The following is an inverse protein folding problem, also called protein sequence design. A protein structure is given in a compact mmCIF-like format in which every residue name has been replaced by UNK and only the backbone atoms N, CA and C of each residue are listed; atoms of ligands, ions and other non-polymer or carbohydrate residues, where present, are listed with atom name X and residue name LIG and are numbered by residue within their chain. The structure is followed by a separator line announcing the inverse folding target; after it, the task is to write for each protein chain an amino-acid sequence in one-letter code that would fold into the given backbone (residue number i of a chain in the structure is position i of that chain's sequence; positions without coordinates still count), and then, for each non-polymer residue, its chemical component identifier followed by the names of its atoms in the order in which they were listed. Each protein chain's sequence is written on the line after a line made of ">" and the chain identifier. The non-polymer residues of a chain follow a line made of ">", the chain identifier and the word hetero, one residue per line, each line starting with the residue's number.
data_IF_435670254500
#
_entry.id   IF_435670254500
#
_cell.length_a   1.000
_cell.length_b   1.000
_cell.length_c   1.000
_cell.angle_alpha   90.00
_cell.angle_beta   90.00
_cell.angle_gamma   90.00
#
_symmetry.space_group_name_H-M   'P 1'
#
loop_
_entity.id
_entity.type
_entity.pdbx_description
1 polymer ?
#
# COMPACT_ATOMS: atom_id res chain seq x y z
N UNK A 1 5.52 -19.42 -4.95
CA UNK A 1 6.09 -17.87 -5.43
C UNK A 1 5.16 -17.49 -4.41
N UNK A 2 5.80 -15.85 -3.37
CA UNK A 2 5.17 -15.29 -2.60
C UNK A 2 3.91 -14.89 -3.31
N UNK A 3 2.93 -15.36 -2.77
CA UNK A 3 1.79 -13.90 -3.22
C UNK A 3 1.81 -13.30 -2.79
N UNK A 4 1.59 -11.77 -4.27
CA UNK A 4 2.07 -10.63 -4.18
C UNK A 4 1.21 -10.13 -3.42
N UNK A 5 1.20 -9.33 -2.43
CA UNK A 5 0.65 -8.61 -1.50
C UNK A 5 -0.20 -7.59 -2.22
N UNK A 6 -1.67 -7.77 -1.96
CA UNK A 6 -2.46 -6.66 -2.52
C UNK A 6 -2.42 -5.54 -2.19
N UNK A 7 -1.92 -4.80 -2.58
CA UNK A 7 -1.97 -3.00 -2.40
C UNK A 7 -3.11 -2.18 -3.73
N UNK A 8 -3.72 -1.11 -2.46
CA UNK A 8 -4.32 -0.23 -3.14
C UNK A 8 -4.09 0.97 -2.69
N UNK A 9 -3.97 2.58 -3.38
CA UNK A 9 -3.70 3.57 -2.97
C UNK A 9 -5.01 4.34 -2.48
N UNK A 10 -5.34 5.54 -1.69
CA UNK A 10 -5.93 6.00 -1.80
C UNK A 10 -5.31 7.74 -1.21
N UNK A 11 -5.47 8.41 -2.37
CA UNK A 11 -5.12 9.81 -2.48
C UNK A 11 -5.99 10.96 -1.40
N UNK A 12 -5.31 11.66 -0.36
CA UNK A 12 -6.11 12.59 0.20
C UNK A 12 -6.22 13.94 -0.90
N UNK A 13 -6.60 14.85 -0.51
CA UNK A 13 -6.82 16.43 -1.07
C UNK A 13 -5.72 17.21 -0.89
N UNK A 14 -5.03 16.50 -0.11
CA UNK A 14 -3.83 16.93 0.28
C UNK A 14 -2.45 16.24 -0.98
N UNK A 15 -2.52 15.58 -1.43
CA UNK A 15 -1.92 14.64 -1.98
C UNK A 15 -0.88 13.56 -1.78
N UNK A 16 -1.39 13.31 -0.24
CA UNK A 16 -0.62 12.39 0.54
C UNK A 16 -1.05 10.66 0.48
N UNK A 17 -0.16 10.06 -0.20
CA UNK A 17 -0.57 8.42 -0.49
C UNK A 17 -1.15 7.87 1.07
N UNK A 18 -2.18 7.23 0.98
CA UNK A 18 -2.30 6.09 1.72
C UNK A 18 -2.31 4.87 1.24
N UNK A 19 -1.53 3.90 1.76
CA UNK A 19 -1.14 2.44 1.04
C UNK A 19 -2.36 1.61 1.39
N UNK A 20 -3.53 0.81 0.85
CA UNK A 20 -4.46 0.15 1.47
C UNK A 20 -3.74 -1.10 1.15
N UNK A 21 -3.45 -2.27 2.26
CA UNK A 21 -3.01 -3.97 2.40
C UNK A 21 -3.89 -5.05 2.51
N UNK A 22 -4.52 -5.68 1.98
CA UNK A 22 -5.29 -6.73 2.66
C UNK A 22 -3.98 -7.86 3.19
N UNK A 23 -5.16 -7.94 4.03
CA UNK A 23 -4.35 -9.16 4.92
C UNK A 23 -4.33 -10.44 4.12
N UNK A 24 -3.28 -11.24 3.90
CA UNK A 24 -3.00 -12.60 3.07
C UNK A 24 -4.24 -13.58 4.19
N UNK A 25 -4.36 -13.28 5.61
CA UNK A 25 -4.95 -14.17 6.64
C UNK A 25 -6.64 -14.40 6.64
N UNK A 26 -6.48 -12.96 7.24
CA UNK A 26 -8.22 -12.51 6.99
C UNK A 26 -8.90 -11.70 6.23
N UNK A 27 -8.24 -11.35 4.98
CA UNK A 27 -8.48 -10.62 4.23
C UNK A 27 -9.48 -9.03 4.66
N UNK A 28 -9.01 -8.35 5.96
CA UNK A 28 -9.33 -7.32 6.38
C UNK A 28 -8.32 -6.54 5.87
N UNK A 29 -8.88 -5.05 5.70
CA UNK A 29 -7.85 -4.19 4.73
C UNK A 29 -7.44 -3.04 5.89
N UNK A 30 -5.85 -2.85 5.94
CA UNK A 30 -5.20 -2.24 6.89
C UNK A 30 -5.08 -1.03 5.59
N UNK A 31 -4.86 0.38 6.13
CA UNK A 31 -4.50 1.52 5.82
C UNK A 31 -3.40 2.21 6.51
N UNK A 32 -2.12 2.45 5.70
CA UNK A 32 -0.90 3.52 6.62
C UNK A 32 -0.45 4.25 5.55
N UNK A 33 -0.11 5.28 6.20
CA UNK A 33 0.35 5.95 5.02
C UNK A 33 1.86 5.79 4.54
N UNK A 34 2.05 6.12 2.93
CA UNK A 34 2.78 5.05 2.26
C UNK A 34 4.79 6.02 2.64
N UNK A 35 4.65 7.13 2.97
CA UNK A 35 5.81 7.70 3.56
C UNK A 35 6.24 7.00 4.73
N UNK A 36 5.54 6.44 5.82
CA UNK A 36 5.85 5.70 7.07
C UNK A 36 6.15 4.25 6.87
N UNK A 37 6.31 3.85 5.87
CA UNK A 37 6.17 2.35 5.71
C UNK A 37 8.00 2.43 5.42
N UNK A 38 8.85 1.70 6.17
CA UNK A 38 9.93 0.65 6.01
C UNK A 38 9.76 -0.17 4.91
N UNK A 39 11.12 -0.36 3.99
CA UNK A 39 11.13 -1.40 3.09
C UNK A 39 11.72 -2.83 4.33
N UNK A 40 11.23 -3.60 4.11
CA UNK A 40 11.06 -5.31 4.64
C UNK A 40 10.76 -5.30 6.07
N UNK A 41 9.88 -4.82 6.31
CA UNK A 41 9.36 -4.72 7.61
C UNK A 41 8.01 -5.33 7.84
N UNK A 42 7.62 -5.73 8.64
CA UNK A 42 6.70 -6.53 8.97
C UNK A 42 5.18 -5.37 9.76
N UNK A 43 4.35 -5.79 9.27
CA UNK A 43 2.92 -4.50 9.82
C UNK A 43 1.99 -6.31 10.55
N UNK A 44 1.70 -5.58 11.53
CA UNK A 44 0.66 -6.31 12.22
C UNK A 44 -0.73 -6.30 12.19
N UNK A 45 -1.58 -7.40 11.43
CA UNK A 45 -2.88 -7.23 11.15
C UNK A 45 -3.76 -7.13 12.46
N UNK A 46 -4.33 -5.85 12.56
CA UNK A 46 -5.25 -5.43 14.01
C UNK A 46 -6.31 -6.74 14.13
N UNK A 47 -6.74 -6.95 12.99
CA UNK A 47 -7.88 -8.36 13.16
C UNK A 47 -7.63 -9.54 13.49
N UNK A 48 -6.55 -10.00 12.47
CA UNK A 48 -6.28 -11.38 12.98
C UNK A 48 -4.93 -11.54 14.13
N UNK A 49 -3.99 -10.32 13.97
CA UNK A 49 -2.47 -10.58 14.86
C UNK A 49 -1.98 -11.15 13.59
N UNK A 50 -1.55 -11.46 13.00
CA UNK A 50 -1.19 -12.09 11.47
C UNK A 50 0.15 -11.19 11.10
N UNK A 51 1.44 -11.42 11.07
CA UNK A 51 2.21 -10.75 10.35
C UNK A 51 2.35 -10.67 8.68
N UNK A 52 2.34 -9.52 8.62
CA UNK A 52 2.03 -9.01 6.55
C UNK A 52 3.50 -8.94 6.50
N UNK A 53 4.10 -9.09 5.56
CA UNK A 53 5.55 -8.83 5.42
C UNK A 53 5.24 -8.03 4.27
N UNK A 54 6.32 -6.59 4.15
CA UNK A 54 6.19 -5.33 3.33
C UNK A 54 7.33 -5.43 3.08
N UNK A 55 7.66 -5.80 1.63
CA UNK A 55 9.01 -5.87 0.86
C UNK A 55 9.50 -4.41 0.40
N UNK A 56 10.72 -4.29 -0.02
CA UNK A 56 11.01 -3.36 -0.70
C UNK A 56 10.22 -3.18 -2.33
N UNK A 57 9.70 -4.57 -2.83
CA UNK A 57 9.44 -4.81 -4.24
C UNK A 57 7.80 -4.01 -4.02
N UNK A 58 6.99 -4.22 -2.81
CA UNK A 58 5.62 -3.81 -2.70
C UNK A 58 5.91 -2.65 -2.51
N UNK A 59 6.91 -1.52 -2.06
CA UNK A 59 7.05 -0.42 -1.50
C UNK A 59 7.20 0.47 -3.39
N UNK A 60 8.02 -0.50 -4.19
CA UNK A 60 8.44 0.48 -5.63
C UNK A 60 7.19 -0.09 -6.06
N UNK A 61 6.03 -1.01 -6.01
CA UNK A 61 5.33 -0.90 -6.45
C UNK A 61 4.00 0.00 -6.05
N UNK A 62 3.75 0.24 -4.96
CA UNK A 62 3.22 1.24 -4.47
C UNK A 62 3.41 2.68 -4.90
N UNK A 63 4.92 3.25 -5.16
CA UNK A 63 5.37 4.57 -5.61
C UNK A 63 5.27 4.61 -6.89
N UNK A 64 5.27 3.67 -7.87
CA UNK A 64 4.58 3.45 -9.53
C UNK A 64 3.33 3.81 -9.53
N UNK A 65 2.50 3.36 -8.68
CA UNK A 65 0.90 3.33 -8.88
C UNK A 65 0.85 4.90 -8.03
N UNK A 66 1.10 5.55 -7.04
CA UNK A 66 1.32 6.97 -7.00
C UNK A 66 1.72 7.79 -8.10
N UNK A 67 2.71 7.56 -8.44
CA UNK A 67 2.91 8.22 -10.10
C UNK A 67 2.32 7.93 -10.60
N UNK A 68 1.56 7.11 -11.11
CA UNK A 68 0.80 7.14 -12.30
C UNK A 68 -0.93 7.54 -11.71
N UNK A 69 -1.26 7.90 -10.49
CA UNK A 69 -2.66 8.24 -10.26
C UNK A 69 -1.82 9.58 -10.31
N UNK A 70 -1.18 10.25 -10.21
CA UNK A 70 -0.76 11.56 -9.98
C UNK A 70 -0.56 12.22 -11.41
N UNK A 71 -0.33 11.23 -12.46
CA UNK A 71 -0.25 11.73 -13.89
C UNK A 71 -1.88 11.68 -14.36
N UNK A 72 -2.27 10.62 -14.37
CA UNK A 72 -3.94 10.43 -14.90
C UNK A 72 -4.72 11.96 -14.42
N UNK A 73 -4.23 12.11 -12.73
CA UNK A 73 -4.90 13.19 -12.42
C UNK A 73 -5.04 14.55 -13.48
N UNK A 74 -3.57 14.79 -13.87
CA UNK A 74 -3.00 15.90 -14.27
C UNK A 74 -3.56 15.92 -16.00
N UNK A 75 -4.62 14.56 -16.74
CA UNK A 75 -4.66 14.10 -17.78
C UNK A 75 -5.91 14.16 -18.48
N UNK A 76 -7.17 15.03 -17.49
CA UNK A 76 -8.09 15.44 -17.96
C UNK A 76 -8.27 16.22 -19.32
N UNK A 77 -7.61 16.39 -20.44
CA UNK A 77 -8.23 16.92 -21.59
C UNK A 77 -9.38 16.73 -22.09
#
# INVERSE_FOLDING_TARGET
>A
MPSTLKIDLNIDKHKRPTLVIACPSCQHELTHHLETLLPDSTLNCEKCNSGIGVTRNDLLRAQDLYTRILIDDGGKT
#
